data_IF_556478956677
#
_entry.id   IF_556478956677
#
_cell.length_a   1.000
_cell.length_b   1.000
_cell.length_c   1.000
_cell.angle_alpha   90.00
_cell.angle_beta   90.00
_cell.angle_gamma   90.00
#
_symmetry.space_group_name_H-M   'P 1'
#
loop_
_entity.id
_entity.type
_entity.pdbx_description
1 polymer ?
#
# COMPACT_ATOMS: atom_id res chain seq x y z
N UNK A 1 15.24 -12.73 12.49
CA UNK A 1 14.94 -14.17 11.69
C UNK A 1 14.78 -14.03 9.91
N UNK A 2 15.87 -14.39 9.40
CA UNK A 2 16.01 -14.21 8.32
C UNK A 2 14.90 -14.33 6.98
N UNK A 3 14.56 -14.33 5.87
CA UNK A 3 12.98 -14.64 4.88
C UNK A 3 13.93 -15.89 4.58
N UNK A 4 13.04 -16.71 4.23
CA UNK A 4 13.74 -18.11 3.11
C UNK A 4 14.16 -17.57 1.84
N UNK A 5 14.60 -18.92 1.26
CA UNK A 5 15.09 -18.58 0.06
C UNK A 5 13.96 -18.51 -1.15
N UNK A 6 12.63 -18.95 -0.81
CA UNK A 6 11.56 -19.08 -1.88
C UNK A 6 11.29 -17.82 -1.82
N UNK A 7 11.59 -16.92 -0.31
CA UNK A 7 10.96 -15.58 -0.02
C UNK A 7 11.52 -14.62 -0.79
N UNK A 8 12.85 -14.44 -0.92
CA UNK A 8 13.59 -13.73 -2.00
C UNK A 8 13.09 -14.08 -3.67
N UNK A 9 13.43 -15.39 -4.06
CA UNK A 9 12.66 -15.63 -4.95
C UNK A 9 11.44 -15.03 -5.96
N UNK A 10 10.06 -14.86 -4.37
CA UNK A 10 9.74 -14.22 -5.03
C UNK A 10 9.16 -12.93 -5.33
N UNK A 11 10.21 -12.48 -4.15
CA UNK A 11 10.35 -10.85 -4.26
C UNK A 11 10.70 -10.79 -5.47
N UNK A 12 12.11 -11.02 -6.41
CA UNK A 12 12.18 -11.23 -7.10
C UNK A 12 11.48 -11.07 -8.89
N UNK A 13 10.55 -12.51 -8.51
CA UNK A 13 9.79 -12.46 -9.55
C UNK A 13 8.29 -11.15 -9.56
N UNK A 14 8.09 -10.71 -8.47
CA UNK A 14 7.18 -9.50 -7.71
C UNK A 14 7.94 -8.25 -9.00
N UNK A 15 9.08 -8.16 -8.68
CA UNK A 15 9.95 -6.89 -8.97
C UNK A 15 9.97 -6.81 -10.88
N UNK A 16 10.39 -8.49 -11.49
CA UNK A 16 9.85 -8.44 -12.93
C UNK A 16 8.75 -7.54 -13.43
N UNK A 17 7.37 -8.32 -12.68
CA UNK A 17 6.52 -8.27 -12.93
C UNK A 17 5.93 -6.34 -12.72
N UNK A 18 6.25 -5.71 -11.86
CA UNK A 18 6.09 -4.53 -11.62
C UNK A 18 6.99 -3.53 -12.62
N UNK A 19 7.82 -4.24 -13.68
CA UNK A 19 8.77 -3.09 -14.25
C UNK A 19 7.65 -3.57 -15.52
N UNK A 20 6.68 -4.59 -15.63
CA UNK A 20 5.66 -4.46 -16.70
C UNK A 20 5.02 -3.17 -17.00
N UNK A 21 4.65 -2.31 -17.23
CA UNK A 21 3.75 -1.25 -17.50
C UNK A 21 2.46 -1.79 -17.59
N UNK A 22 1.57 -1.55 -16.40
CA UNK A 22 0.12 -1.98 -16.69
C UNK A 22 -0.12 -3.42 -15.56
N UNK A 23 0.99 -3.57 -14.91
CA UNK A 23 0.42 -4.64 -14.06
C UNK A 23 0.80 -4.44 -13.04
N UNK A 24 0.23 -5.04 -11.80
CA UNK A 24 0.09 -4.68 -10.59
C UNK A 24 0.08 -2.99 -10.03
N UNK A 25 -1.34 -2.63 -10.23
CA UNK A 25 -1.75 -1.15 -10.03
C UNK A 25 -2.11 -1.04 -8.09
N UNK A 26 -2.49 -1.71 -7.97
CA UNK A 26 -3.06 -1.75 -6.53
C UNK A 26 -4.33 -1.97 -6.98
N UNK A 27 -5.43 -2.63 -7.22
CA UNK A 27 -6.16 -2.99 -7.45
C UNK A 27 -7.08 -3.11 -6.40
N UNK A 28 -6.54 -4.03 -5.86
CA UNK A 28 -7.01 -5.14 -4.37
C UNK A 28 -7.73 -4.13 -3.58
N UNK A 29 -6.68 -3.23 -3.31
CA UNK A 29 -7.47 -2.28 -2.35
C UNK A 29 -8.59 -1.50 -2.43
N UNK A 30 -8.55 -0.84 -3.58
CA UNK A 30 -10.00 -0.03 -3.97
C UNK A 30 -11.00 -0.45 -3.30
N UNK A 31 -11.88 -1.82 -3.49
CA UNK A 31 -12.96 -2.73 -3.48
C UNK A 31 -13.17 -2.56 -1.86
N UNK A 32 -11.29 -2.20 -0.72
CA UNK A 32 -12.05 -2.27 0.35
C UNK A 32 -11.83 -0.66 1.23
N UNK A 33 -11.61 -0.01 0.40
CA UNK A 33 -11.65 1.42 0.63
C UNK A 33 -12.44 1.60 1.87
N UNK A 34 -14.13 1.67 1.25
CA UNK A 34 -15.47 1.89 2.18
C UNK A 34 -15.06 1.36 3.60
N UNK A 35 -14.52 -0.06 3.86
CA UNK A 35 -13.93 -0.70 5.03
C UNK A 35 -13.35 -0.12 6.25
N UNK A 36 -11.93 0.57 4.94
CA UNK A 36 -10.65 0.90 5.77
C UNK A 36 -11.40 2.21 5.75
N UNK A 37 -11.92 3.06 5.34
CA UNK A 37 -12.74 4.40 6.09
C UNK A 37 -13.30 4.34 7.53
N UNK A 38 -14.21 3.80 7.52
CA UNK A 38 -14.94 3.02 8.12
C UNK A 38 -13.69 2.71 9.57
N UNK A 39 -13.14 1.18 9.51
CA UNK A 39 -12.06 1.00 10.31
C UNK A 39 -11.42 2.09 11.00
N UNK A 40 -10.74 3.15 10.21
CA UNK A 40 -9.97 4.26 10.89
C UNK A 40 -10.54 4.95 11.56
N UNK A 41 -12.07 5.11 11.37
CA UNK A 41 -12.53 6.79 11.89
C UNK A 41 -13.17 6.00 13.14
N UNK A 42 -13.71 4.43 13.14
CA UNK A 42 -14.16 3.70 14.26
C UNK A 42 -13.15 3.31 15.47
N UNK A 43 -11.87 3.31 15.02
CA UNK A 43 -10.75 3.09 15.92
C UNK A 43 -9.78 4.65 16.19
N UNK A 44 -10.16 5.59 15.55
CA UNK A 44 -9.36 7.35 15.88
C UNK A 44 -7.93 6.89 15.00
N UNK A 45 -7.84 5.88 14.27
CA UNK A 45 -6.69 5.75 13.75
C UNK A 45 -5.74 7.09 12.65
N UNK A 46 -4.87 7.13 12.92
CA UNK A 46 -4.10 8.89 12.28
C UNK A 46 -2.68 8.28 11.37
N UNK A 47 -2.26 7.04 11.95
CA UNK A 47 -0.92 6.52 11.10
C UNK A 47 -1.06 5.36 10.23
N UNK A 48 -0.47 5.27 9.27
CA UNK A 48 -1.11 3.96 8.40
C UNK A 48 0.17 3.22 7.65
N UNK A 49 0.32 2.18 7.65
CA UNK A 49 1.40 1.42 7.46
C UNK A 49 0.84 0.58 5.94
N UNK A 50 1.02 1.10 4.68
CA UNK A 50 0.82 -0.09 3.59
C UNK A 50 1.77 -1.05 3.53
N UNK A 51 1.59 -2.35 3.57
CA UNK A 51 2.34 -3.50 3.49
C UNK A 51 2.05 -4.08 2.17
N UNK A 52 3.31 -3.93 0.93
CA UNK A 52 2.46 -4.27 0.11
C UNK A 52 1.89 -3.26 -0.90
N UNK A 53 2.70 -2.57 -0.83
CA UNK A 53 1.78 -1.04 -1.52
C UNK A 53 1.51 -0.93 -3.53
N UNK A 54 2.54 -2.05 -3.93
CA UNK A 54 2.95 -1.75 -5.01
C UNK A 54 3.54 -0.53 -5.44
N UNK A 55 3.14 -0.17 -6.69
CA UNK A 55 3.07 1.51 -7.25
C UNK A 55 2.45 2.30 -6.58
N UNK A 56 1.64 2.01 -4.91
CA UNK A 56 0.87 2.89 -4.45
C UNK A 56 0.27 4.04 -5.70
N UNK A 57 -0.24 3.66 -6.57
CA UNK A 57 -1.85 4.07 -7.25
C UNK A 57 -2.20 4.92 -6.28
N UNK A 58 -3.39 4.23 -5.62
CA UNK A 58 -4.48 4.62 -4.68
C UNK A 58 -4.06 6.38 -3.50
N UNK A 59 -2.86 6.26 -3.64
CA UNK A 59 -2.23 7.68 -2.63
C UNK A 59 -1.78 8.53 -3.39
N UNK A 60 -1.92 8.62 -4.82
CA UNK A 60 -1.53 9.99 -5.74
C UNK A 60 -2.60 10.47 -6.07
N UNK A 61 -2.01 11.72 -5.42
CA UNK A 61 -3.21 12.68 -5.78
C UNK A 61 -3.46 13.03 -7.39
N UNK A 62 -2.85 12.42 -7.88
CA UNK A 62 -2.86 13.01 -9.90
C UNK A 62 -3.46 11.29 -10.75
N UNK A 63 -3.16 10.37 -10.19
CA UNK A 63 -3.50 9.22 -10.75
C UNK A 63 -4.83 8.32 -9.76
N UNK A 64 -5.34 8.51 -8.68
CA UNK A 64 -5.80 8.02 -7.85
C UNK A 64 -7.80 7.69 -8.58
N UNK A 65 -7.65 8.62 -9.29
CA UNK A 65 -9.29 8.20 -9.59
C UNK A 65 -8.82 7.27 -10.74
N UNK A 66 -7.90 7.26 -11.21
CA UNK A 66 -8.06 5.51 -12.08
C UNK A 66 -8.23 4.69 -11.72
N UNK A 67 -8.16 4.63 -10.46
CA UNK A 67 -8.54 3.57 -9.42
C UNK A 67 -10.01 3.41 -8.71
N UNK A 68 -11.02 4.83 -9.61
CA UNK A 68 -12.43 4.91 -9.10
C UNK A 68 -12.33 5.81 -7.89
N UNK A 69 -11.34 6.27 -7.71
CA UNK A 69 -11.24 6.81 -6.02
C UNK A 69 -11.46 8.38 -6.44
N UNK A 70 -12.35 9.39 -5.46
CA UNK A 70 -11.99 10.85 -5.89
C UNK A 70 -11.21 11.48 -5.06
N UNK A 71 -10.44 10.75 -4.13
CA UNK A 71 -9.46 11.68 -3.24
C UNK A 71 -8.38 10.57 -2.72
N UNK A 72 -7.28 10.70 -2.83
CA UNK A 72 -6.32 9.41 -1.87
C UNK A 72 -7.05 8.71 -0.99
N UNK A 73 -6.30 7.70 -0.63
CA UNK A 73 -6.47 6.87 0.21
C UNK A 73 -6.46 7.61 1.93
N UNK A 74 -5.07 8.60 2.12
CA UNK A 74 -5.01 8.92 3.48
C UNK A 74 -5.91 10.19 3.48
N UNK A 75 -6.47 10.90 2.47
CA UNK A 75 -7.60 11.83 2.46
C UNK A 75 -8.72 11.78 2.75
N UNK A 76 -9.16 10.52 2.27
CA UNK A 76 -10.31 9.47 2.60
C UNK A 76 -10.49 8.68 3.73
N UNK A 77 -9.17 8.60 4.06
CA UNK A 77 -9.42 7.55 5.76
C UNK A 77 -8.64 8.83 6.95
N UNK A 78 -8.66 10.15 6.47
CA UNK A 78 -8.23 10.81 7.20
C UNK A 78 -6.87 10.85 8.21
N UNK A 79 -5.83 10.46 7.52
CA UNK A 79 -4.59 9.71 7.80
C UNK A 79 -3.64 10.73 7.93
N UNK A 80 -3.10 10.97 9.11
CA UNK A 80 -2.00 12.15 9.03
C UNK A 80 -0.43 11.75 8.93
N UNK A 81 0.00 10.60 9.16
CA UNK A 81 0.77 9.91 8.42
C UNK A 81 1.02 8.75 7.99
N UNK A 82 1.24 8.35 6.82
CA UNK A 82 1.29 7.00 5.96
C UNK A 82 2.70 6.64 5.48
N UNK A 83 2.54 4.97 5.67
CA UNK A 83 4.02 5.02 5.15
C UNK A 83 3.77 3.79 4.01
N UNK A 84 4.59 3.79 3.15
CA UNK A 84 4.38 3.22 1.48
C UNK A 84 5.26 1.49 1.96
N UNK A 85 5.17 0.51 1.86
CA UNK A 85 6.25 -0.49 1.91
C UNK A 85 5.71 -1.37 0.44
N UNK A 86 6.61 -2.10 0.07
CA UNK A 86 6.43 -3.08 -0.74
C UNK A 86 8.53 -3.54 -0.97
N UNK A 87 8.45 -4.72 -0.76
CA UNK A 87 10.13 -5.52 -1.00
C UNK A 87 9.88 -5.47 -2.56
N UNK A 88 9.39 -5.47 -2.86
CA UNK A 88 8.99 -5.83 -4.96
C UNK A 88 8.90 -4.92 -5.35
N UNK A 89 9.20 -3.56 -5.12
CA UNK A 89 8.89 -2.30 -5.79
C UNK A 89 10.03 -1.03 -5.30
N UNK A 90 11.04 -0.91 -5.90
CA UNK A 90 12.54 -0.77 -4.99
C UNK A 90 12.17 0.86 -4.22
N UNK A 91 11.66 1.45 -4.91
CA UNK A 91 11.11 3.07 -4.49
C UNK A 91 10.23 2.95 -3.14
N UNK A 92 9.99 1.48 -2.69
CA UNK A 92 9.13 1.81 -1.26
C UNK A 92 9.61 0.63 -0.76
N UNK A 93 11.01 0.10 -1.26
CA UNK A 93 11.68 -1.05 -0.41
C UNK A 93 11.71 -0.67 0.82
N UNK A 94 12.43 -0.02 1.53
CA UNK A 94 12.88 0.03 3.05
C UNK A 94 11.27 -0.05 4.16
N UNK A 95 11.50 -0.79 4.94
CA UNK A 95 10.72 -1.37 5.80
C UNK A 95 10.89 -0.26 7.03
N UNK A 96 10.03 0.20 7.61
CA UNK A 96 10.11 1.33 8.72
C UNK A 96 10.55 0.74 10.16
N UNK A 97 10.94 1.78 10.71
CA UNK A 97 11.05 1.01 12.34
C UNK A 97 10.11 2.08 13.10
N UNK A 98 9.42 2.23 13.01
CA UNK A 98 7.96 2.27 13.70
C UNK A 98 6.68 1.50 13.90
N UNK A 99 5.61 2.28 14.42
CA UNK A 99 4.51 1.13 14.90
C UNK A 99 3.66 2.26 14.21
N UNK A 100 2.91 1.37 13.71
CA UNK A 100 1.18 2.51 12.80
C UNK A 100 -0.23 1.85 13.64
N UNK A 101 -0.74 2.63 13.74
CA UNK A 101 -1.94 2.65 14.32
C UNK A 101 -3.08 1.32 13.33
N UNK A 102 -2.54 1.42 12.35
CA UNK A 102 -3.30 0.67 11.50
C UNK A 102 -2.41 0.15 10.35
N UNK A 103 -2.79 -1.04 9.90
CA UNK A 103 -1.45 -1.79 8.82
C UNK A 103 -2.20 -3.08 7.88
N UNK A 104 -2.27 -1.94 6.76
CA UNK A 104 -2.78 -3.25 5.38
C UNK A 104 -1.96 -3.45 4.84
N UNK A 105 -2.07 -4.89 4.45
CA UNK A 105 -1.57 -5.46 3.05
C UNK A 105 -3.23 -6.12 2.11
N UNK A 106 -2.78 -6.27 1.24
CA UNK A 106 -3.51 -6.42 0.20
C UNK A 106 -3.28 -6.99 -0.71
#
# INVERSE_FOLDING_TARGET
MQPSKEYYELIDAYKIIHQEEGKFRGISLTPLVPTLVNLTKENNCKTLLDYGCGKAIPYDKNKCNEMGLKNTVQELCNIKEFYLYDPAYEKYSTLPDKKYDIVICT
#
